data_IF_225146170641
#
_entry.id   IF_225146170641
#
_cell.length_a   1.000
_cell.length_b   1.000
_cell.length_c   1.000
_cell.angle_alpha   90.00
_cell.angle_beta   90.00
_cell.angle_gamma   90.00
#
_symmetry.space_group_name_H-M   'P 1'
#
loop_
_entity.id
_entity.type
_entity.pdbx_description
1 polymer ?
#
# COMPACT_ATOMS: atom_id res chain seq x y z
N UNK A 1 3.76 3.56 -23.03
CA UNK A 1 4.04 3.22 -21.42
C UNK A 1 4.77 2.71 -20.66
N UNK A 2 4.51 1.80 -19.55
CA UNK A 2 5.71 1.55 -18.97
C UNK A 2 6.40 0.19 -19.59
N UNK A 3 5.90 -0.59 -20.93
CA UNK A 3 6.28 -1.15 -21.78
C UNK A 3 7.35 -0.75 -22.76
N UNK A 4 7.94 0.98 -22.19
CA UNK A 4 8.91 1.97 -23.24
C UNK A 4 9.98 1.38 -22.15
N UNK A 5 9.94 1.90 -20.92
CA UNK A 5 10.50 2.37 -19.69
C UNK A 5 11.16 1.44 -19.53
N UNK A 6 10.64 -0.28 -19.14
CA UNK A 6 10.97 -1.15 -19.34
C UNK A 6 12.33 -1.84 -20.09
N UNK A 7 11.29 -1.97 -21.01
CA UNK A 7 12.56 -2.12 -22.49
C UNK A 7 13.72 -1.47 -22.95
N UNK A 8 13.90 -0.10 -22.08
CA UNK A 8 14.75 0.42 -21.96
C UNK A 8 15.97 0.34 -21.23
N UNK A 9 15.68 -0.11 -19.83
CA UNK A 9 16.18 -0.52 -18.95
C UNK A 9 16.83 -2.44 -18.64
N UNK A 10 15.82 -2.95 -19.52
CA UNK A 10 16.68 -4.41 -20.06
C UNK A 10 17.31 -3.98 -21.43
N UNK A 11 17.50 -3.18 -22.65
CA UNK A 11 18.36 -3.13 -23.32
C UNK A 11 19.67 -2.43 -22.85
N UNK A 12 19.90 -1.96 -21.42
CA UNK A 12 21.09 -1.68 -20.45
C UNK A 12 21.52 -2.66 -19.98
N UNK A 13 21.10 -3.43 -19.61
CA UNK A 13 21.49 -4.88 -18.88
C UNK A 13 20.54 -4.56 -17.34
N UNK A 14 20.00 -3.84 -17.17
CA UNK A 14 19.00 -3.22 -15.74
C UNK A 14 18.25 -4.30 -15.50
N UNK A 15 18.15 -4.63 -14.28
CA UNK A 15 16.20 -5.02 -13.73
C UNK A 15 15.81 -3.96 -12.94
N UNK A 16 14.44 -4.19 -12.94
CA UNK A 16 13.34 -3.06 -12.73
C UNK A 16 12.20 -3.76 -12.07
N UNK A 17 11.64 -3.25 -10.80
CA UNK A 17 10.69 -3.69 -9.90
C UNK A 17 9.53 -2.67 -10.44
N UNK A 18 8.41 -2.81 -9.92
CA UNK A 18 7.09 -1.66 -10.23
C UNK A 18 6.78 -1.90 -8.81
N UNK A 19 6.66 -0.67 -7.96
CA UNK A 19 5.67 -0.15 -7.07
C UNK A 19 4.63 -0.27 -7.15
N UNK A 20 3.69 -1.03 -6.20
CA UNK A 20 2.58 -1.47 -6.51
C UNK A 20 1.62 -0.35 -4.90
N UNK A 21 1.14 0.88 -5.55
CA UNK A 21 0.80 1.71 -4.42
C UNK A 21 -0.98 2.62 -4.16
N UNK A 22 -1.52 1.91 -2.96
CA UNK A 22 -2.51 2.30 -2.57
C UNK A 22 -2.10 3.70 -1.39
N UNK A 23 -2.75 5.16 -1.88
CA UNK A 23 -2.32 6.01 -0.69
C UNK A 23 -3.14 6.10 0.53
N UNK A 24 -4.46 4.99 0.48
CA UNK A 24 -5.40 5.18 1.41
C UNK A 24 -5.95 6.34 1.97
N UNK A 25 -5.62 7.31 3.01
CA UNK A 25 -6.37 8.40 3.13
C UNK A 25 -5.37 9.36 3.16
N UNK A 26 -3.97 9.24 2.66
CA UNK A 26 -3.55 10.35 2.07
C UNK A 26 -3.89 10.83 1.07
N UNK A 27 -4.98 11.19 0.77
CA UNK A 27 -5.77 11.68 -0.85
C UNK A 27 -6.60 12.88 -0.21
N UNK A 28 -7.17 13.09 -1.72
CA UNK A 28 -8.42 14.19 -1.86
C UNK A 28 -9.13 13.59 -2.03
N UNK A 29 -10.78 14.00 -2.07
CA UNK A 29 -12.00 14.07 -2.79
C UNK A 29 -11.85 14.05 -4.28
N UNK A 30 -11.28 15.32 -5.02
CA UNK A 30 -10.92 15.28 -6.29
C UNK A 30 -10.43 14.44 -6.87
N UNK A 31 -9.73 13.35 -6.41
CA UNK A 31 -9.22 11.98 -7.04
C UNK A 31 -10.39 10.45 -6.60
N UNK A 32 -11.25 11.16 -6.35
CA UNK A 32 -12.44 10.09 -6.23
C UNK A 32 -14.00 10.05 -6.70
N UNK A 33 -14.46 9.34 -7.79
CA UNK A 33 -15.78 9.36 -8.22
C UNK A 33 -16.96 9.37 -7.15
N UNK A 34 -16.69 8.93 -5.85
CA UNK A 34 -17.66 9.18 -4.49
C UNK A 34 -16.75 10.37 -4.06
N UNK A 35 -16.07 11.20 -4.08
CA UNK A 35 -15.56 12.52 -3.64
C UNK A 35 -14.44 11.69 -2.12
N UNK A 36 -14.65 10.40 -1.40
CA UNK A 36 -14.02 10.15 -0.67
C UNK A 36 -12.75 8.92 -0.42
N UNK A 37 -11.69 9.37 0.17
CA UNK A 37 -10.94 8.40 -0.07
C UNK A 37 -11.20 7.07 1.00
N UNK A 38 -10.49 6.57 1.01
CA UNK A 38 -10.76 4.87 2.15
C UNK A 38 -9.26 4.41 3.19
N UNK A 39 -9.67 4.23 4.01
CA UNK A 39 -8.49 3.71 5.05
C UNK A 39 -9.37 2.64 5.79
N UNK A 40 -8.43 1.61 6.69
CA UNK A 40 -9.04 1.31 7.75
C UNK A 40 -10.10 1.58 8.62
N UNK A 41 -9.71 3.07 8.86
CA UNK A 41 -10.47 3.72 9.98
C UNK A 41 -11.29 5.39 9.55
N UNK A 42 -11.91 5.77 10.20
CA UNK A 42 -12.47 7.28 9.58
C UNK A 42 -11.85 7.76 10.02
N UNK A 43 -10.30 7.79 10.06
CA UNK A 43 -9.83 8.87 10.86
C UNK A 43 -8.47 9.73 9.91
N UNK A 44 -8.87 11.07 9.97
CA UNK A 44 -7.54 11.80 9.13
C UNK A 44 -6.37 11.93 9.33
N UNK A 45 -5.38 11.95 8.17
CA UNK A 45 -4.29 12.04 8.60
C UNK A 45 -3.28 13.50 9.04
N UNK A 46 -4.04 13.94 9.43
CA UNK A 46 -3.73 15.61 9.63
C UNK A 46 -2.40 15.77 8.67
N UNK A 47 -3.08 15.98 7.35
CA UNK A 47 -1.66 15.92 6.23
C UNK A 47 -2.31 16.52 5.03
N UNK A 48 -1.26 16.86 4.14
CA UNK A 48 -1.97 17.57 2.77
C UNK A 48 -0.99 17.24 1.61
N UNK A 49 -2.33 16.80 0.66
CA UNK A 49 -1.36 16.48 -0.86
C UNK A 49 -1.24 17.40 -1.81
N UNK A 50 -0.56 17.39 -2.50
CA UNK A 50 -0.87 18.37 -4.19
C UNK A 50 -2.02 17.79 -4.73
N UNK A 51 -2.60 18.63 -5.45
CA UNK A 51 -3.25 18.85 -6.55
C UNK A 51 -3.18 20.05 -7.39
N UNK A 52 -3.35 19.55 -8.49
CA UNK A 52 -3.11 20.14 -9.63
C UNK A 52 -4.58 20.33 -10.21
N UNK A 53 -4.74 21.87 -10.52
CA UNK A 53 -6.30 22.48 -11.12
C UNK A 53 -6.35 22.06 -12.43
N UNK A 54 -7.52 22.13 -13.47
CA UNK A 54 -7.28 22.57 -14.78
C UNK A 54 -6.29 23.46 -15.71
N UNK A 55 -5.71 24.28 -14.71
CA UNK A 55 -4.84 25.37 -15.73
C UNK A 55 -3.63 24.80 -14.77
N UNK A 56 -3.21 23.97 -14.48
CA UNK A 56 -1.90 23.62 -14.38
C UNK A 56 -1.23 23.86 -13.18
N UNK A 57 -2.22 24.85 -12.32
CA UNK A 57 -1.60 25.57 -11.17
C UNK A 57 -1.64 24.14 -9.70
N UNK A 58 -0.65 24.43 -9.34
CA UNK A 58 -0.83 23.25 -8.00
C UNK A 58 -0.49 23.78 -6.88
N UNK A 59 -1.45 22.98 -5.81
CA UNK A 59 -1.56 23.73 -4.54
C UNK A 59 -1.28 22.45 -2.79
N UNK A 60 -0.41 22.64 -2.06
CA UNK A 60 -1.09 21.76 -1.45
C UNK A 60 -2.74 21.97 -1.02
N UNK A 61 -3.28 20.82 -0.70
CA UNK A 61 -4.65 20.79 0.23
C UNK A 61 -4.70 19.84 0.89
N UNK A 62 -5.78 20.03 2.66
CA UNK A 62 -6.23 18.88 3.04
C UNK A 62 -6.89 17.81 3.09
N UNK A 63 -6.07 16.35 3.59
CA UNK A 63 -6.67 15.27 3.31
C UNK A 63 -7.98 15.30 3.97
N UNK A 64 -9.12 15.02 3.40
CA UNK A 64 -10.46 15.00 4.13
C UNK A 64 -10.63 13.53 4.98
N UNK A 65 -11.36 13.51 5.89
CA UNK A 65 -12.11 12.26 6.46
C UNK A 65 -12.05 10.86 5.80
N UNK A 66 -11.38 9.55 5.32
CA UNK A 66 -11.49 9.06 4.61
C UNK A 66 -13.01 8.06 5.36
N UNK A 67 -13.62 7.28 4.58
CA UNK A 67 -14.17 6.47 4.44
C UNK A 67 -13.39 5.20 5.50
N UNK A 68 -14.49 4.55 5.94
CA UNK A 68 -13.65 3.38 7.17
C UNK A 68 -14.18 2.42 5.72
N UNK A 69 -13.06 1.35 5.55
CA UNK A 69 -13.39 0.24 4.36
C UNK A 69 -14.20 -1.16 4.64
N UNK A 70 -14.96 -1.49 4.15
CA UNK A 70 -15.61 -2.59 4.50
C UNK A 70 -14.91 -3.92 3.89
N UNK A 71 -15.49 -5.10 4.42
CA UNK A 71 -14.79 -6.46 4.08
C UNK A 71 -14.74 -6.52 2.61
N UNK A 72 -16.47 -6.34 1.85
CA UNK A 72 -15.91 -6.04 0.26
C UNK A 72 -15.18 -5.14 -0.49
N UNK A 73 -14.17 -3.42 0.34
CA UNK A 73 -13.53 -3.30 -0.14
C UNK A 73 -12.67 -3.92 0.08
N UNK A 74 -12.09 -4.04 0.90
CA UNK A 74 -10.90 -5.07 1.94
C UNK A 74 -10.06 -6.25 0.26
N UNK A 75 -11.61 -6.98 0.08
CA UNK A 75 -11.40 -8.19 -0.85
C UNK A 75 -11.10 -7.23 -2.26
N UNK A 76 -12.16 -6.24 -2.92
CA UNK A 76 -11.69 -5.89 -3.95
C UNK A 76 -10.51 -5.19 -3.68
N UNK A 77 -9.54 -4.49 -2.90
CA UNK A 77 -8.43 -3.83 -3.01
C UNK A 77 -7.02 -4.93 -3.19
N UNK A 78 -7.76 -6.36 -2.81
CA UNK A 78 -6.62 -7.46 -2.90
C UNK A 78 -6.42 -7.98 -4.17
N UNK A 79 -7.64 -7.70 -5.51
CA UNK A 79 -7.87 -7.85 -6.01
C UNK A 79 -7.49 -6.76 -7.08
N UNK A 80 -7.24 -5.84 -7.02
CA UNK A 80 -6.73 -4.90 -7.66
C UNK A 80 -5.46 -4.95 -7.19
N UNK A 81 -4.73 -5.31 -6.37
CA UNK A 81 -2.98 -5.67 -5.97
C UNK A 81 -2.70 -6.73 -7.15
N UNK A 82 -3.80 -7.90 -7.06
CA UNK A 82 -3.23 -8.94 -7.47
C UNK A 82 -3.57 -8.48 -9.01
N UNK A 83 -4.23 -7.84 -9.72
CA UNK A 83 -4.53 -7.35 -11.03
C UNK A 83 -3.21 -6.54 -11.39
N UNK A 84 -2.80 -5.50 -10.58
CA UNK A 84 -2.00 -4.41 -10.81
C UNK A 84 -0.82 -5.35 -11.01
N UNK A 85 -0.23 -6.60 -10.53
CA UNK A 85 0.96 -7.16 -10.45
C UNK A 85 1.27 -7.82 -11.53
N UNK A 86 -0.09 -8.64 -12.27
CA UNK A 86 -0.30 -8.99 -13.74
C UNK A 86 0.04 -8.48 -14.65
N UNK A 87 -0.47 -6.57 -14.61
CA UNK A 87 -0.30 -5.82 -15.61
C UNK A 87 0.94 -5.32 -15.65
N UNK A 88 2.23 -5.55 -14.40
CA UNK A 88 3.35 -5.16 -14.19
C UNK A 88 4.22 -6.03 -14.93
N UNK A 89 3.86 -7.11 -14.74
CA UNK A 89 4.62 -8.37 -15.35
C UNK A 89 4.71 -8.31 -16.96
N UNK A 90 3.21 -8.43 -17.58
CA UNK A 90 2.73 -7.78 -18.79
C UNK A 90 3.01 -6.51 -19.38
N UNK A 91 3.41 -5.53 -18.77
CA UNK A 91 4.76 -4.21 -19.23
C UNK A 91 5.74 -4.72 -19.14
N UNK A 92 6.48 -5.99 -18.62
CA UNK A 92 8.15 -6.32 -19.01
C UNK A 92 8.65 -5.85 -17.42
N UNK A 93 7.87 -5.40 -16.32
CA UNK A 93 8.83 -5.34 -15.07
C UNK A 93 9.59 -6.98 -14.71
N UNK A 94 10.21 -7.08 -13.91
CA UNK A 94 11.20 -8.13 -13.24
C UNK A 94 10.96 -8.35 -12.15
N UNK A 95 9.56 -7.75 -11.42
CA UNK A 95 8.75 -7.95 -10.31
C UNK A 95 8.04 -7.00 -10.14
N UNK A 96 7.50 -6.97 -8.46
CA UNK A 96 6.80 -5.64 -7.76
C UNK A 96 7.07 -5.31 -6.34
N UNK A 97 6.87 -4.31 -6.12
CA UNK A 97 7.20 -3.98 -4.64
C UNK A 97 5.80 -3.35 -3.81
N UNK A 98 5.76 -4.10 -3.44
CA UNK A 98 4.08 -3.70 -2.20
C UNK A 98 4.60 -2.51 -1.65
N UNK A 99 3.81 -1.35 -1.49
CA UNK A 99 4.28 -0.10 -1.04
C UNK A 99 3.93 -0.23 0.60
N UNK A 100 4.12 -0.86 1.61
CA UNK A 100 3.94 -1.01 2.61
C UNK A 100 3.99 -0.03 3.95
N UNK A 101 4.31 1.11 3.55
CA UNK A 101 5.41 1.84 4.45
C UNK A 101 4.73 3.64 4.45
N UNK A 102 5.49 4.49 4.44
CA UNK A 102 5.38 6.08 4.66
C UNK A 102 3.59 6.53 4.90
N UNK A 103 3.05 5.48 5.88
CA UNK A 103 1.22 5.85 5.85
C UNK A 103 0.53 6.09 5.14
N UNK A 104 1.17 5.11 4.05
CA UNK A 104 -0.34 4.57 3.19
C UNK A 104 -1.03 3.52 3.64
N UNK A 105 -1.67 2.82 2.85
CA UNK A 105 -2.91 1.77 3.38
C UNK A 105 -2.28 0.71 4.01
N UNK A 106 -1.63 -0.10 3.61
CA UNK A 106 -1.19 -0.95 4.31
C UNK A 106 -0.84 -1.20 5.76
N UNK A 107 0.48 0.51 5.20
CA UNK A 107 0.87 1.15 6.95
C UNK A 107 0.04 1.35 7.94
N UNK A 108 -1.01 1.90 7.00
CA UNK A 108 -2.32 2.20 7.95
C UNK A 108 -2.95 1.30 8.59
N UNK A 109 -3.35 0.31 7.92
CA UNK A 109 -3.65 -1.21 8.82
C UNK A 109 -2.60 -1.64 10.24
N UNK A 110 -1.21 -1.42 9.70
CA UNK A 110 -0.76 -1.82 10.76
C UNK A 110 -0.32 -1.48 11.95
N UNK A 111 -0.84 -0.42 11.87
CA UNK A 111 -0.56 0.67 12.94
C UNK A 111 -2.33 0.96 13.75
N UNK A 112 -1.96 0.79 15.30
CA UNK A 112 -3.16 1.12 15.93
C UNK A 112 -3.69 2.65 16.17
N UNK A 113 -2.65 3.76 15.58
CA UNK A 113 -3.17 5.28 15.51
C UNK A 113 -3.70 5.70 14.39
N UNK A 114 -3.63 4.52 13.26
CA UNK A 114 -4.32 4.61 12.22
C UNK A 114 -5.63 3.40 11.62
N UNK A 115 -5.50 2.41 12.77
CA UNK A 115 -6.46 1.35 12.57
C UNK A 115 -7.44 1.07 13.68
N UNK A 116 -8.62 1.57 14.09
CA UNK A 116 -9.42 1.37 15.06
C UNK A 116 -10.42 0.22 14.75
N UNK A 117 -9.82 -0.39 13.87
CA UNK A 117 -11.19 -1.73 13.49
C UNK A 117 -11.50 -2.66 14.51
N UNK A 118 -12.91 -3.21 14.53
CA UNK A 118 -12.63 -4.23 15.96
C UNK A 118 -13.31 -5.66 15.51
N UNK A 119 -12.53 -5.56 13.97
CA UNK A 119 -13.20 -6.79 13.07
C UNK A 119 -11.62 -7.58 12.88
N UNK A 120 -11.88 -8.80 12.22
CA UNK A 120 -10.87 -9.57 11.84
C UNK A 120 -9.36 -8.68 11.29
N UNK A 121 -9.10 -7.29 10.97
CA UNK A 121 -8.42 -6.53 10.16
C UNK A 121 -7.64 -5.49 11.36
N UNK A 122 -8.90 -5.36 12.59
CA UNK A 122 -7.72 -4.29 13.59
C UNK A 122 -8.15 -5.06 14.84
N UNK A 123 -7.46 -4.00 15.60
CA UNK A 123 -7.12 -4.72 17.72
C UNK A 123 -6.12 -5.64 17.41
N UNK A 124 -6.27 -7.19 17.32
CA UNK A 124 -4.96 -7.78 17.61
C UNK A 124 -3.90 -7.42 16.59
N UNK A 125 -2.68 -8.17 16.80
CA UNK A 125 -1.36 -7.83 16.06
C UNK A 125 -1.42 -8.78 14.80
N UNK A 126 -2.00 -10.01 15.25
CA UNK A 126 -2.30 -10.88 14.10
C UNK A 126 -3.73 -10.28 12.57
N UNK A 127 -4.57 -9.07 13.96
CA UNK A 127 -5.34 -8.83 12.69
C UNK A 127 -5.14 -7.84 11.83
N UNK A 128 -3.91 -6.98 12.63
CA UNK A 128 -3.33 -5.60 11.86
C UNK A 128 -2.26 -6.16 10.88
N UNK A 129 -1.59 -7.21 10.69
CA UNK A 129 -0.88 -7.84 9.67
C UNK A 129 -1.91 -8.39 8.36
N UNK A 130 -2.65 -8.87 9.08
CA UNK A 130 -3.69 -9.93 7.90
C UNK A 130 -3.76 -8.88 6.69
N UNK A 131 -4.45 -7.74 6.35
CA UNK A 131 -4.41 -7.26 5.07
C UNK A 131 -3.25 -7.72 4.08
N UNK A 132 -1.98 -7.04 4.90
CA UNK A 132 -0.79 -6.82 4.28
C UNK A 132 -0.59 -8.70 3.58
N UNK A 133 -0.49 -9.44 4.56
CA UNK A 133 -0.80 -11.02 4.33
C UNK A 133 -1.26 -11.39 3.03
N UNK A 134 -2.78 -11.01 2.77
CA UNK A 134 -4.04 -11.05 2.26
C UNK A 134 -3.05 -10.50 0.61
N UNK A 135 -2.48 -9.21 0.60
CA UNK A 135 -2.46 -8.74 -0.69
C UNK A 135 -0.76 -9.23 -1.29
N UNK A 136 0.13 -9.43 -0.46
CA UNK A 136 1.10 -10.37 -0.53
C UNK A 136 1.17 -11.41 -1.21
N UNK A 137 0.35 -12.45 -0.11
CA UNK A 137 -0.54 -14.03 -1.27
C UNK A 137 -1.20 -13.90 -2.57
N UNK A 138 -2.09 -12.65 -2.44
CA UNK A 138 -2.83 -12.73 -3.99
C UNK A 138 -1.54 -12.25 -4.97
N UNK A 139 -0.47 -11.42 -4.82
CA UNK A 139 0.69 -10.86 -5.95
C UNK A 139 1.36 -12.50 -6.02
N UNK A 140 1.91 -13.11 -5.05
CA UNK A 140 2.90 -13.95 -5.09
C UNK A 140 2.17 -15.15 -5.87
N UNK A 141 0.95 -15.33 -5.61
CA UNK A 141 -0.03 -16.75 -6.61
C UNK A 141 -0.40 -16.26 -7.64
N UNK A 142 0.06 -14.85 -8.28
CA UNK A 142 0.11 -14.85 -9.80
C UNK A 142 1.66 -14.23 -10.24
N UNK A 143 2.72 -14.14 -9.95
CA UNK A 143 3.70 -13.74 -10.29
C UNK A 143 4.67 -14.43 -9.28
N UNK A 144 4.20 -15.42 -8.72
CA UNK A 144 5.40 -15.53 -7.36
C UNK A 144 6.63 -15.11 -6.71
N UNK A 145 6.47 -15.90 -5.34
CA UNK A 145 7.05 -14.92 -4.24
C UNK A 145 8.29 -14.38 -4.80
N UNK A 146 8.89 -14.65 -5.13
CA UNK A 146 10.55 -14.88 -5.86
C UNK A 146 10.48 -13.07 -6.68
N UNK A 147 9.78 -12.77 -6.99
CA UNK A 147 9.40 -11.67 -7.86
C UNK A 147 8.30 -10.65 -7.12
N UNK A 148 8.21 -11.11 -5.40
CA UNK A 148 7.62 -10.23 -5.15
C UNK A 148 8.27 -9.62 -3.49
N UNK A 149 8.07 -7.99 -3.77
CA UNK A 149 9.06 -7.76 -2.15
C UNK A 149 8.37 -6.96 -1.64
N UNK A 150 8.12 -6.23 -0.29
CA UNK A 150 7.56 -5.51 0.11
C UNK A 150 8.45 -4.16 0.98
N UNK A 151 8.30 -2.96 0.69
CA UNK A 151 8.45 -1.79 1.58
C UNK A 151 7.98 -1.41 2.63
N UNK A 152 8.61 -0.96 4.12
CA UNK A 152 8.23 -1.01 5.27
C UNK A 152 9.03 -0.06 5.87
N UNK A 153 8.29 0.66 7.00
CA UNK A 153 8.38 1.99 7.37
C UNK A 153 8.94 2.36 8.80
N UNK A 154 9.58 1.71 9.71
CA UNK A 154 9.62 1.07 11.32
C UNK A 154 9.35 2.39 11.95
N UNK A 155 10.03 3.88 11.33
CA UNK A 155 10.49 5.12 12.50
C UNK A 155 9.33 6.17 12.20
N UNK A 156 8.37 6.30 10.97
CA UNK A 156 7.82 7.32 10.57
C UNK A 156 7.03 7.52 11.52
N UNK A 157 6.98 8.96 11.99
CA UNK A 157 5.88 9.40 12.91
C UNK A 157 4.72 10.59 12.09
N UNK A 158 5.27 11.07 11.31
CA UNK A 158 3.70 11.97 10.32
C UNK A 158 3.11 11.17 10.04
N UNK A 159 2.21 12.35 9.54
CA UNK A 159 0.00 11.42 8.81
C UNK A 159 -0.31 11.00 9.99
N UNK A 160 0.13 11.31 11.32
CA UNK A 160 -0.89 10.07 12.15
C UNK A 160 -0.15 8.93 12.64
N UNK A 161 0.85 8.48 12.31
CA UNK A 161 1.61 7.44 12.27
C UNK A 161 2.78 7.06 13.45
N UNK A 162 2.87 8.15 14.43
CA UNK A 162 3.13 7.57 15.72
C UNK A 162 2.91 6.31 16.55
N UNK A 163 3.39 5.48 16.36
CA UNK A 163 2.56 3.95 16.97
C UNK A 163 4.59 3.35 17.74
N UNK A 164 3.98 2.98 18.91
CA UNK A 164 5.28 3.29 19.52
C UNK A 164 5.26 1.61 19.16
N UNK A 165 4.43 0.54 19.02
CA UNK A 165 4.21 -0.80 18.91
C UNK A 165 3.81 -1.53 17.52
N UNK A 166 3.87 -0.12 16.81
CA UNK A 166 4.25 -0.76 14.87
C UNK A 166 5.57 -1.65 14.72
N UNK A 167 6.91 -1.61 15.77
CA UNK A 167 7.66 -2.62 15.32
C UNK A 167 7.31 -4.13 15.42
N UNK A 168 6.51 -4.14 16.72
CA UNK A 168 6.15 -5.35 16.74
C UNK A 168 5.22 -6.40 15.40
N UNK A 169 4.06 -5.04 14.88
CA UNK A 169 3.88 -5.68 13.64
C UNK A 169 4.34 -5.76 12.60
N UNK A 170 5.82 -4.84 12.42
CA UNK A 170 6.37 -5.03 11.32
C UNK A 170 7.12 -6.30 11.33
N UNK A 171 7.93 -6.17 12.47
CA UNK A 171 8.86 -7.88 12.67
C UNK A 171 7.87 -9.40 12.57
N UNK A 172 6.63 -8.91 12.87
CA UNK A 172 5.73 -10.40 12.79
C UNK A 172 5.53 -10.51 11.06
N UNK A 173 5.16 -8.76 10.73
CA UNK A 173 5.15 -9.22 8.93
C UNK A 173 6.72 -9.88 8.32
N UNK A 174 7.45 -9.26 8.60
CA UNK A 174 9.32 -9.90 7.90
C UNK A 174 9.45 -10.88 8.68
N UNK A 175 9.13 -11.47 9.94
CA UNK A 175 9.21 -12.89 9.88
C UNK A 175 8.39 -14.13 8.63
N UNK A 176 6.80 -13.58 8.38
CA UNK A 176 5.88 -14.38 7.62
C UNK A 176 6.42 -14.08 6.67
N UNK A 177 6.90 -13.00 5.84
CA UNK A 177 7.54 -12.77 4.50
C UNK A 177 8.46 -13.84 4.32
N UNK A 178 9.72 -13.69 5.13
CA UNK A 178 10.65 -14.73 5.12
C UNK A 178 9.85 -16.31 5.45
N UNK A 179 9.37 -16.72 5.62
CA UNK A 179 8.64 -17.61 6.28
C UNK A 179 8.08 -17.89 4.80
N UNK A 180 7.64 -16.92 4.33
CA UNK A 180 6.59 -17.08 2.85
C UNK A 180 7.57 -17.35 1.57
N UNK A 181 9.22 -16.71 2.13
CA UNK A 181 9.75 -16.62 0.75
C UNK A 181 9.33 -15.90 -0.31
N UNK A 182 9.13 -14.52 0.43
CA UNK A 182 9.17 -13.15 -0.10
C UNK A 182 10.13 -12.54 -0.71
N UNK A 183 10.68 -12.25 -1.58
CA UNK A 183 12.09 -11.70 -2.41
C UNK A 183 12.62 -10.88 -1.49
N UNK A 184 12.25 -9.59 -1.17
CA UNK A 184 12.79 -8.81 -0.18
C UNK A 184 12.04 -8.11 0.64
N UNK A 185 12.62 -7.16 1.28
CA UNK A 185 12.09 -6.36 2.80
C UNK A 185 12.66 -4.94 2.35
#
# INVERSE_FOLDING_TARGET
GWQLTTGAVHQAGGVIFSQLWHVGRMSHARFHADGQPVAPSALAPDAQVWVVDEQGRGQMVDCPPPRALSRSDIQRIVADYRQAARNAIAAGFDGVEVHGGNGYLIDQFLRRTANQRTDEYGGSLSNRIRFAQEVLTAIGDVIGRERTGIRLSPFITQRGMNDPQVIDAILALAAWCEQQGIAFI
#
